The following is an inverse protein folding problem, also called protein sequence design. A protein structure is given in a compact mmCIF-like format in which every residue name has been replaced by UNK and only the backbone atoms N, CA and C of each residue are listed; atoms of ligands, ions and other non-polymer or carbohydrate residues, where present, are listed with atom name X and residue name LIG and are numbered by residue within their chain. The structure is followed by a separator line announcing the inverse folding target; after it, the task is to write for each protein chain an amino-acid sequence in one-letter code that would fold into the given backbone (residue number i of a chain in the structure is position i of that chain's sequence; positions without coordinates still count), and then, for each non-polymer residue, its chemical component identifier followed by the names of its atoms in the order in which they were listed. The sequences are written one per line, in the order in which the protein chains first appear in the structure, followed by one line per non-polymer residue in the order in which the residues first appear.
data_IF_455603898400
#
_entry.id   IF_455603898400
#
_cell.length_a   1.000
_cell.length_b   1.000
_cell.length_c   1.000
_cell.angle_alpha   90.00
_cell.angle_beta   90.00
_cell.angle_gamma   90.00
#
_symmetry.space_group_name_H-M   'P 1'
#
loop_
_entity.id
_entity.type
_entity.pdbx_description
1 polymer ?
#
# COMPACT_ATOMS: atom_id res chain seq x y z
N UNK A 1 -5.39 19.06 -5.21
CA UNK A 1 -4.95 18.85 -3.91
C UNK A 1 -3.24 18.03 -3.92
N UNK A 2 -1.99 18.48 -3.92
CA UNK A 2 -0.74 18.40 -3.73
C UNK A 2 -0.90 16.46 -2.46
N UNK A 3 -0.19 15.76 -3.75
CA UNK A 3 -0.36 14.62 -3.22
C UNK A 3 0.87 14.42 -2.23
N UNK A 4 1.06 14.52 -0.93
CA UNK A 4 2.18 14.17 0.02
C UNK A 4 2.68 13.01 -0.41
N UNK A 5 4.37 13.18 -0.74
CA UNK A 5 5.30 11.70 -1.04
C UNK A 5 5.47 11.39 0.13
N UNK A 6 5.35 10.18 0.42
CA UNK A 6 5.35 9.71 2.10
C UNK A 6 7.29 9.19 1.19
N UNK A 7 7.85 9.65 3.28
CA UNK A 7 9.45 9.55 2.55
C UNK A 7 9.64 8.98 4.39
N UNK A 8 10.99 8.04 4.33
CA UNK A 8 11.18 7.57 5.87
C UNK A 8 11.22 8.38 6.60
N UNK A 9 11.09 7.90 7.89
CA UNK A 9 11.07 8.61 9.01
C UNK A 9 9.46 9.46 9.19
N UNK A 10 8.43 9.31 8.47
CA UNK A 10 7.01 9.66 7.93
C UNK A 10 6.30 8.58 9.28
N UNK A 11 4.88 9.05 9.68
CA UNK A 11 4.38 8.32 10.49
C UNK A 11 2.82 7.85 10.17
N UNK A 12 2.76 6.86 9.37
CA UNK A 12 1.24 7.02 9.18
C UNK A 12 0.14 5.86 10.01
N UNK A 13 -0.94 6.95 10.03
CA UNK A 13 -1.84 6.87 11.21
C UNK A 13 -2.46 5.31 10.38
N UNK A 14 -2.73 4.23 10.76
CA UNK A 14 -3.23 3.02 10.42
C UNK A 14 -4.32 2.66 11.21
N UNK A 15 -5.91 2.57 10.60
CA UNK A 15 -7.10 2.29 11.67
C UNK A 15 -6.82 1.23 12.01
N UNK A 16 -7.23 0.86 13.19
CA UNK A 16 -7.09 -0.24 14.30
C UNK A 16 -8.43 -1.50 13.13
N UNK A 17 -9.15 -0.54 12.25
CA UNK A 17 -10.33 -1.25 11.78
C UNK A 17 -10.59 -0.84 10.65
N UNK A 18 -11.51 -1.50 9.56
CA UNK A 18 -11.83 -0.58 8.22
C UNK A 18 -10.98 -0.32 6.92
N UNK A 19 -10.03 -0.86 7.17
CA UNK A 19 -9.20 -1.63 5.74
C UNK A 19 -9.63 -2.46 5.17
N UNK A 20 -9.66 -2.43 3.96
CA UNK A 20 -10.32 -3.35 2.70
C UNK A 20 -8.82 -4.47 2.60
N UNK A 21 -9.89 -6.02 2.70
CA UNK A 21 -8.94 -6.98 2.15
C UNK A 21 -8.91 -7.26 0.74
N UNK A 22 -7.80 -7.56 0.17
CA UNK A 22 -7.54 -7.38 -1.43
C UNK A 22 -6.17 -8.70 -1.12
N UNK A 23 -6.34 -9.40 -2.70
CA UNK A 23 -5.37 -10.43 -2.68
C UNK A 23 -4.67 -9.99 -4.06
N UNK A 24 -3.32 -10.36 -3.76
CA UNK A 24 -2.42 -9.74 -4.58
C UNK A 24 -1.68 -11.53 -5.07
N UNK A 25 -1.29 -11.42 -6.22
CA UNK A 25 -1.44 -12.98 -6.79
C UNK A 25 0.08 -12.17 -7.93
N UNK A 26 1.12 -13.18 -7.48
CA UNK A 26 2.76 -13.16 -8.16
C UNK A 26 3.40 -14.53 -8.29
N UNK A 27 4.17 -14.39 -8.59
CA UNK A 27 5.27 -15.07 -9.52
C UNK A 27 6.46 -15.22 -8.88
N UNK A 28 6.77 -16.12 -7.83
CA UNK A 28 8.57 -16.25 -7.01
C UNK A 28 9.09 -17.85 -7.03
N UNK A 29 10.15 -17.70 -7.51
CA UNK A 29 11.47 -18.90 -7.88
C UNK A 29 10.69 -20.11 -8.49
N UNK A 30 9.76 -19.73 -9.80
CA UNK A 30 9.17 -20.03 -10.58
C UNK A 30 7.44 -20.96 -10.10
N UNK A 31 7.13 -20.63 -8.94
CA UNK A 31 6.06 -21.10 -8.07
C UNK A 31 5.00 -19.57 -8.39
N UNK A 32 3.69 -19.75 -8.30
CA UNK A 32 2.46 -19.26 -8.39
C UNK A 32 2.43 -18.87 -6.49
N UNK A 33 2.19 -17.53 -6.09
CA UNK A 33 1.57 -17.22 -5.12
C UNK A 33 1.27 -16.00 -5.01
N UNK A 34 0.17 -16.30 -3.87
CA UNK A 34 -1.05 -15.49 -3.42
C UNK A 34 -0.77 -15.04 -1.93
N UNK A 35 -1.27 -13.84 -2.09
CA UNK A 35 -1.38 -13.33 0.17
C UNK A 35 -1.98 -12.35 -0.36
N UNK A 36 -3.21 -12.39 0.95
CA UNK A 36 -4.31 -11.31 0.99
C UNK A 36 -3.08 -10.60 1.91
N UNK A 37 -3.82 -9.04 1.30
CA UNK A 37 -3.50 -7.80 2.07
C UNK A 37 -4.73 -7.24 2.72
N UNK A 38 -4.25 -5.57 3.58
CA UNK A 38 -5.26 -4.80 3.99
C UNK A 38 -5.18 -3.78 3.48
N UNK A 39 -5.93 -2.70 2.68
CA UNK A 39 -5.73 -1.75 2.12
C UNK A 39 -6.88 -0.46 2.11
N UNK A 40 -6.32 0.60 2.09
CA UNK A 40 -6.76 2.09 2.62
C UNK A 40 -6.13 2.82 2.25
N UNK A 41 -6.57 4.24 2.10
CA UNK A 41 -5.64 5.48 2.59
C UNK A 41 -5.98 5.71 3.85
N UNK A 42 -4.59 6.54 4.05
CA UNK A 42 -4.37 6.75 5.80
C UNK A 42 -3.46 7.89 5.76
N UNK A 43 -3.85 8.50 6.73
CA UNK A 43 -3.14 10.09 6.70
C UNK A 43 -1.80 9.59 7.55
N UNK A 44 -0.98 11.15 6.83
CA UNK A 44 0.52 11.01 7.64
C UNK A 44 0.40 12.01 8.53
N UNK A 45 0.91 11.86 10.23
CA UNK A 45 0.22 12.28 11.44
C UNK A 45 0.20 13.74 11.61
N UNK A 46 1.28 13.97 10.84
CA UNK A 46 1.33 15.72 10.70
C UNK A 46 1.40 16.33 9.26
N UNK A 47 0.43 16.14 8.62
CA UNK A 47 -0.16 16.33 7.27
C UNK A 47 -1.73 15.81 7.33
N UNK A 48 -2.37 16.27 8.27
CA UNK A 48 -3.75 15.76 8.26
C UNK A 48 -4.34 17.05 7.30
N UNK A 49 -5.13 16.40 6.57
CA UNK A 49 -5.74 17.37 5.66
C UNK A 49 -5.17 17.33 4.24
N UNK A 50 -4.34 17.08 4.04
CA UNK A 50 -3.44 17.06 2.50
C UNK A 50 -2.44 15.98 2.56
N UNK A 51 -2.03 15.10 3.29
CA UNK A 51 -1.35 13.97 3.21
C UNK A 51 -1.75 12.85 3.23
N UNK A 52 -2.54 12.41 2.58
CA UNK A 52 -3.07 10.58 2.20
C UNK A 52 -2.82 9.99 1.85
N UNK A 53 -2.01 8.74 1.93
CA UNK A 53 -1.22 7.62 1.21
C UNK A 53 -2.22 6.38 0.83
N UNK A 54 -2.13 5.34 -0.08
CA UNK A 54 -2.00 4.23 -0.13
C UNK A 54 -1.76 3.31 0.79
N UNK A 55 -1.86 1.91 0.97
CA UNK A 55 -1.10 1.61 2.23
C UNK A 55 -1.95 0.14 2.04
N UNK A 56 -1.02 -0.98 1.67
CA UNK A 56 -0.94 -1.78 1.80
C UNK A 56 -0.38 -3.05 2.55
N UNK A 57 -1.21 -3.53 3.68
CA UNK A 57 -0.51 -4.57 5.01
C UNK A 57 -0.73 -6.01 5.02
N UNK A 58 -0.21 -6.57 5.29
CA UNK A 58 -0.16 -8.08 5.08
C UNK A 58 -1.07 -8.05 6.10
N UNK A 59 -1.81 -9.25 5.58
CA UNK A 59 -3.39 -9.71 6.62
C UNK A 59 -2.98 -10.47 7.12
N UNK A 60 -2.14 -11.03 7.98
CA UNK A 60 -2.01 -12.00 9.04
C UNK A 60 -1.16 -10.79 9.67
N UNK A 61 -0.46 -9.61 9.34
CA UNK A 61 0.22 -9.05 10.62
C UNK A 61 -1.04 -7.91 10.89
N UNK A 62 -1.65 -7.33 9.61
CA UNK A 62 -2.74 -6.59 10.09
C UNK A 62 -3.65 -7.09 11.35
N UNK A 63 -4.19 -8.07 11.42
CA UNK A 63 -5.44 -8.99 11.93
C UNK A 63 -4.72 -8.94 13.63
N UNK A 64 -3.49 -9.00 13.46
CA UNK A 64 -2.44 -9.53 14.98
C UNK A 64 -2.25 -8.51 15.40
N UNK A 65 -3.16 -8.33 16.59
CA UNK A 65 -2.75 -6.82 17.91
C UNK A 65 -1.34 -6.69 18.14
N UNK A 66 -1.17 -8.19 18.67
CA UNK A 66 0.43 -8.42 19.29
C UNK A 66 1.53 -7.86 17.62
N UNK A 67 1.46 -8.53 17.17
CA UNK A 67 2.02 -7.94 15.50
C UNK A 67 2.11 -6.45 15.53
N UNK A 68 0.97 -6.06 15.32
CA UNK A 68 0.88 -4.31 14.95
C UNK A 68 1.47 -3.57 16.53
N UNK A 69 1.30 -3.84 17.81
CA UNK A 69 1.42 -3.17 18.99
C UNK A 69 3.15 -3.30 19.01
N UNK A 70 3.98 -4.08 18.48
CA UNK A 70 5.19 -4.53 18.77
C UNK A 70 6.23 -3.61 17.70
N UNK A 71 5.37 -3.01 16.24
CA UNK A 71 6.08 -2.34 15.09
C UNK A 71 5.57 -0.90 14.77
N UNK A 72 4.35 -0.61 15.91
CA UNK A 72 3.95 0.60 16.19
C UNK A 72 2.87 0.68 17.35
N UNK A 73 2.97 2.37 17.58
CA UNK A 73 2.31 2.14 18.79
C UNK A 73 0.61 2.88 18.48
N UNK A 74 -0.15 2.14 19.40
CA UNK A 74 -1.85 2.57 19.35
C UNK A 74 -1.34 4.22 20.06
N UNK A 75 -2.60 4.33 19.65
CA UNK A 75 -3.34 5.68 19.79
C UNK A 75 -4.16 5.73 19.32
N UNK A 76 -5.52 5.45 20.75
CA UNK A 76 -6.90 5.77 19.64
C UNK A 76 -6.94 4.30 19.52
N UNK A 77 -8.32 4.89 18.22
CA UNK A 77 -8.61 3.90 17.32
C UNK A 77 -7.73 4.01 16.21
N UNK A 78 -6.47 4.23 16.30
CA UNK A 78 -5.30 4.25 15.27
C UNK A 78 -3.75 3.33 15.57
N UNK A 79 -2.66 2.58 14.82
CA UNK A 79 -1.62 2.65 15.27
C UNK A 79 -0.77 3.30 14.47
N UNK A 80 0.48 4.04 14.94
CA UNK A 80 0.81 5.22 14.65
C UNK A 80 2.12 4.33 13.66
N UNK A 81 2.41 3.86 13.21
CA UNK A 81 3.58 2.98 12.11
C UNK A 81 4.35 3.87 11.83
N UNK A 82 5.79 4.41 12.12
CA UNK A 82 6.77 4.61 11.58
C UNK A 82 6.79 4.49 10.46
N UNK A 83 7.45 4.93 9.44
CA UNK A 83 7.90 4.43 7.91
C UNK A 83 9.64 4.50 8.17
N UNK A 84 9.96 2.73 8.11
CA UNK A 84 11.21 2.57 8.07
C UNK A 84 12.00 1.94 6.97
N UNK A 85 13.04 1.10 7.34
CA UNK A 85 13.57 -0.16 6.45
C UNK A 85 12.89 -1.20 6.41
N UNK A 86 11.46 -1.44 6.83
CA UNK A 86 11.23 -3.20 6.68
C UNK A 86 9.31 -2.27 5.77
N UNK A 87 9.49 -1.11 5.60
CA UNK A 87 8.60 -0.75 4.36
C UNK A 87 9.00 -0.69 3.23
N UNK A 88 8.11 -1.16 2.35
CA UNK A 88 8.56 -0.62 1.04
C UNK A 88 7.47 0.44 0.22
N UNK A 89 7.91 0.85 -1.19
CA UNK A 89 7.27 1.53 -1.76
C UNK A 89 6.81 1.51 -3.67
N UNK A 90 6.15 1.44 -3.94
CA UNK A 90 5.84 2.08 -5.35
C UNK A 90 5.49 3.39 -5.18
N UNK A 91 5.70 3.32 -6.76
CA UNK A 91 5.55 4.91 -7.64
C UNK A 91 5.40 4.48 -9.25
N UNK A 92 4.55 5.08 -10.00
CA UNK A 92 4.66 5.33 -11.32
C UNK A 92 5.93 5.90 -12.09
N UNK A 93 6.82 7.14 -11.03
CA UNK A 93 7.68 7.50 -11.76
C UNK A 93 8.79 8.13 -11.07
N UNK A 94 10.01 8.29 -11.43
CA UNK A 94 11.02 9.06 -10.29
C UNK A 94 10.51 10.08 -9.58
N UNK A 95 9.25 11.39 -9.85
CA UNK A 95 8.56 12.06 -9.30
C UNK A 95 7.78 11.83 -8.06
N UNK A 96 7.10 10.82 -7.81
CA UNK A 96 6.77 10.02 -6.88
C UNK A 96 5.48 9.93 -6.92
N UNK A 97 4.85 10.05 -8.33
CA UNK A 97 3.13 10.12 -8.76
C UNK A 97 2.92 8.31 -8.06
N UNK A 98 1.49 8.75 -7.86
CA UNK A 98 0.99 7.41 -7.10
C UNK A 98 1.75 6.66 -6.62
N UNK A 99 3.13 7.35 -5.19
CA UNK A 99 3.21 6.53 -4.05
C UNK A 99 2.49 5.82 -3.56
N UNK A 100 2.47 4.76 -2.79
CA UNK A 100 1.92 3.86 -2.28
C UNK A 100 2.96 2.83 -1.35
N UNK A 101 2.73 2.82 0.21
CA UNK A 101 3.42 2.20 0.76
C UNK A 101 2.83 0.79 1.27
N UNK A 102 3.90 -0.57 1.16
CA UNK A 102 3.41 -1.65 1.68
C UNK A 102 4.48 -1.88 2.70
N UNK A 103 3.77 -3.31 3.40
CA UNK A 103 4.28 -2.79 5.09
C UNK A 103 4.05 -4.84 5.09
N UNK A 104 4.71 -5.57 4.95
CA UNK A 104 4.58 -6.67 4.83
C UNK A 104 6.19 -7.67 4.52
N UNK A 105 6.32 -9.11 4.76
CA UNK A 105 7.03 -9.75 5.25
C UNK A 105 7.94 -9.45 3.65
N UNK A 106 9.28 -8.90 3.70
CA UNK A 106 10.10 -8.74 2.39
C UNK A 106 11.22 -9.77 1.66
N UNK A 107 10.64 -11.18 2.49
CA UNK A 107 10.69 -12.17 1.64
C UNK A 107 10.00 -12.74 0.30
N UNK A 108 8.95 -11.70 0.73
CA UNK A 108 7.81 -11.74 -0.55
C UNK A 108 8.10 -10.75 -1.57
N UNK A 109 8.71 -11.12 -2.74
CA UNK A 109 9.12 -9.97 -3.64
C UNK A 109 8.01 -10.01 -5.04
N UNK A 110 6.86 -9.64 -4.71
CA UNK A 110 5.64 -8.61 -5.70
C UNK A 110 5.76 -7.89 -6.48
N UNK A 111 6.21 -7.97 -7.26
CA UNK A 111 6.44 -6.39 -8.39
C UNK A 111 5.24 -5.38 -7.93
N UNK A 112 5.74 -4.20 -7.86
CA UNK A 112 4.57 -3.22 -7.80
C UNK A 112 3.31 -2.97 -8.23
N UNK A 113 3.33 -3.51 -9.86
CA UNK A 113 1.93 -3.83 -10.66
C UNK A 113 1.01 -4.63 -10.36
N UNK A 114 1.60 -5.54 -8.93
CA UNK A 114 1.03 -6.53 -8.84
C UNK A 114 -0.16 -5.95 -8.01
N UNK A 115 0.29 -4.94 -7.17
CA UNK A 115 -0.77 -4.32 -6.15
C UNK A 115 -1.23 -3.38 -6.61
N UNK A 116 -1.07 -2.60 -7.71
CA UNK A 116 -1.89 -1.96 -8.75
C UNK A 116 -3.11 -2.82 -9.21
N UNK A 117 -2.88 -3.72 -9.94
CA UNK A 117 -3.92 -4.47 -10.19
C UNK A 117 -4.69 -5.37 -8.98
N UNK A 118 -4.26 -5.60 -7.93
CA UNK A 118 -5.09 -5.73 -6.76
C UNK A 118 -6.53 -4.95 -6.64
N UNK A 119 -6.06 -3.75 -6.36
CA UNK A 119 -6.72 -2.51 -5.77
C UNK A 119 -7.69 -2.25 -7.44
N UNK A 120 -7.05 -2.33 -8.63
CA UNK A 120 -8.27 -2.02 -9.39
C UNK A 120 -9.39 -3.25 -9.84
N UNK A 121 -8.88 -4.59 -9.34
CA UNK A 121 -9.63 -5.86 -9.77
C UNK A 121 -10.62 -5.73 -8.36
N UNK A 122 -10.78 -5.13 -7.21
CA UNK A 122 -11.25 -4.81 -6.06
C UNK A 122 -11.85 -3.63 -5.59
N UNK A 123 -12.20 -2.46 -6.56
CA UNK A 123 -12.44 -1.79 -6.29
C UNK A 123 -14.05 -1.64 -6.32
N UNK A 124 -14.65 -2.62 -6.02
CA UNK A 124 -16.34 -2.77 -5.46
C UNK A 124 -16.31 -2.21 -4.25
N UNK A 125 -15.58 -0.92 -3.09
CA UNK A 125 -15.37 -0.68 -2.20
C UNK A 125 -15.10 0.81 -2.20
N UNK A 126 -15.63 1.82 -2.00
CA UNK A 126 -15.21 2.98 -1.94
C UNK A 126 -14.07 3.36 -1.58
N UNK A 127 -13.85 2.83 -0.39
CA UNK A 127 -12.20 2.78 0.10
C UNK A 127 -11.06 1.89 -0.88
N UNK A 128 -11.34 1.09 -1.62
CA UNK A 128 -10.52 0.69 -2.86
C UNK A 128 -10.50 1.89 -3.53
N UNK A 129 -11.82 2.23 -4.14
CA UNK A 129 -11.84 2.88 -5.07
C UNK A 129 -10.89 4.26 -5.19
N UNK A 130 -10.77 4.53 -4.13
CA UNK A 130 -9.91 6.14 -3.79
C UNK A 130 -8.08 5.58 -3.92
N UNK A 131 -8.13 4.28 -3.39
CA UNK A 131 -6.78 4.02 -3.35
C UNK A 131 -6.47 4.38 -5.02
N UNK A 132 -7.36 3.37 -6.30
CA UNK A 132 -7.28 3.09 -7.20
C UNK A 132 -6.92 4.66 -8.17
N UNK A 133 -7.94 5.39 -7.52
CA UNK A 133 -7.48 7.12 -7.83
C UNK A 133 -6.18 7.38 -7.58
N UNK A 134 -6.04 7.21 -6.59
CA UNK A 134 -4.64 8.02 -6.12
C UNK A 134 -3.23 7.30 -6.56
N UNK A 135 -3.38 5.41 -7.22
CA UNK A 135 -2.66 5.24 -7.57
C UNK A 135 -2.89 5.36 -9.28
N UNK A 136 -3.61 6.50 -9.74
CA UNK A 136 -3.85 6.82 -10.67
C UNK A 136 -4.49 5.69 -12.23
N UNK A 137 -5.18 4.93 -11.42
CA UNK A 137 -5.94 3.53 -12.23
C UNK A 137 -7.35 3.47 -11.67
N UNK A 138 -8.34 4.75 -12.22
CA UNK A 138 -9.87 5.00 -11.77
C UNK A 138 -10.29 3.91 -12.47
N UNK A 139 -9.89 3.70 -13.57
CA UNK A 139 -10.51 2.74 -15.03
C UNK A 139 -9.97 1.82 -15.16
N UNK A 140 -10.82 0.44 -15.88
CA UNK A 140 -9.80 -0.86 -16.11
C UNK A 140 -8.95 -0.46 -17.17
N UNK A 141 -9.02 0.09 -18.05
CA UNK A 141 -8.36 0.72 -19.46
C UNK A 141 -6.70 1.65 -19.13
N UNK A 142 -7.19 2.16 -18.02
CA UNK A 142 -6.29 2.66 -16.92
C UNK A 142 -4.91 1.76 -17.03
N UNK A 143 -5.01 0.68 -16.18
CA UNK A 143 -4.16 -0.66 -15.71
C UNK A 143 -3.64 -0.93 -17.11
N UNK A 144 -3.78 -1.29 -18.25
CA UNK A 144 -2.76 -1.50 -19.09
C UNK A 144 -2.00 -0.72 -19.05
N UNK A 145 -2.14 1.10 -19.80
CA UNK A 145 -1.11 1.48 -19.46
C UNK A 145 -0.14 1.91 -18.47
N UNK A 146 -0.42 1.84 -17.36
CA UNK A 146 0.54 1.58 -15.59
C UNK A 146 0.51 -0.05 -15.80
N UNK A 147 0.35 -0.49 -16.51
CA UNK A 147 0.76 -2.10 -15.92
C UNK A 147 2.03 -1.98 -17.22
N UNK A 148 2.00 -1.21 -18.24
CA UNK A 148 3.49 -0.86 -19.06
C UNK A 148 3.92 -0.47 -18.29
N UNK A 149 4.27 0.56 -18.37
CA UNK A 149 4.97 1.48 -17.52
C UNK A 149 5.20 1.11 -15.84
N UNK A 150 5.14 0.36 -14.97
CA UNK A 150 4.97 -0.96 -14.26
C UNK A 150 5.70 -2.24 -13.86
N UNK A 151 5.62 -2.34 -14.97
CA UNK A 151 5.69 -3.92 -15.79
C UNK A 151 7.30 -3.97 -15.11
N UNK A 152 7.42 -5.11 -14.81
CA UNK A 152 8.74 -5.59 -13.62
C UNK A 152 9.51 -4.75 -12.86
N UNK A 153 8.97 -3.83 -12.46
CA UNK A 153 9.82 -3.20 -11.81
C UNK A 153 9.19 -3.38 -9.76
N UNK A 154 10.30 -3.76 -9.22
CA UNK A 154 10.05 -4.10 -7.56
C UNK A 154 9.83 -2.75 -6.97
N UNK A 155 9.48 -3.52 -5.99
CA UNK A 155 8.76 -2.55 -4.33
C UNK A 155 10.47 -1.94 -3.99
N UNK A 156 10.45 -0.78 -3.49
CA UNK A 156 11.75 -0.13 -3.49
C UNK A 156 11.65 0.01 -1.93
N UNK A 157 12.82 0.01 -1.42
CA UNK A 157 13.36 0.65 -0.18
C UNK A 157 12.83 2.25 0.56
N UNK A 158 12.85 2.52 1.79
CA UNK A 158 12.42 3.91 2.21
C UNK A 158 13.92 4.64 2.38
#
# INVERSE_FOLDING_TARGET
MSTHIVQSGDVLLIPAQGLTAVTVEWQQNWSNKRASYHTGMVNVKDKVGSGQVPIFIQSEWYQDAAHMSRVSTKAGDYYELRIGHEARYGQKNAQGEGRFVVYHDTSRNPFQHRFVKSAMLSMATDQVRKVAEELKVPHAEDAISLSESLFGDALRAF
#
